data_IF_760325898032
#
_entry.id   IF_760325898032
#
_cell.length_a   1.000
_cell.length_b   1.000
_cell.length_c   1.000
_cell.angle_alpha   90.00
_cell.angle_beta   90.00
_cell.angle_gamma   90.00
#
_symmetry.space_group_name_H-M   'P 1'
#
loop_
_entity.id
_entity.type
_entity.pdbx_description
1 polymer ?
#
# COMPACT_ATOMS: atom_id res chain seq x y z
N UNK A 1 49.98 -21.79 -41.79
CA UNK A 1 48.75 -20.66 -41.72
C UNK A 1 47.65 -21.80 -41.37
N UNK A 2 47.17 -22.58 -42.22
CA UNK A 2 45.82 -23.39 -42.03
C UNK A 2 45.62 -23.89 -40.74
N UNK A 3 46.75 -24.97 -40.18
CA UNK A 3 46.56 -25.51 -38.78
C UNK A 3 46.26 -23.96 -37.50
N UNK A 4 46.68 -23.00 -37.84
CA UNK A 4 46.39 -21.87 -36.67
C UNK A 4 44.86 -21.71 -36.74
N UNK A 5 44.56 -21.18 -37.67
CA UNK A 5 42.58 -21.29 -37.63
C UNK A 5 42.12 -22.41 -37.62
N UNK A 6 42.25 -24.09 -37.30
CA UNK A 6 41.87 -24.89 -36.77
C UNK A 6 41.70 -24.68 -35.04
N UNK A 7 42.39 -24.28 -34.70
CA UNK A 7 42.68 -24.53 -33.16
C UNK A 7 41.53 -23.16 -33.18
N UNK A 8 41.86 -22.34 -33.42
CA UNK A 8 41.10 -20.51 -33.64
C UNK A 8 39.67 -21.44 -33.34
N UNK A 9 39.04 -22.00 -34.41
CA UNK A 9 37.61 -22.77 -33.95
C UNK A 9 37.29 -23.35 -33.08
N UNK A 10 38.24 -24.09 -32.59
CA UNK A 10 37.74 -25.14 -31.62
C UNK A 10 38.20 -24.30 -30.31
N UNK A 11 38.50 -23.36 -29.94
CA UNK A 11 38.74 -22.64 -28.99
C UNK A 11 37.37 -21.99 -28.79
N UNK A 12 36.84 -21.13 -29.85
CA UNK A 12 35.81 -20.00 -29.69
C UNK A 12 34.49 -21.12 -29.37
N UNK A 13 34.61 -22.82 -30.23
CA UNK A 13 33.54 -23.57 -29.78
C UNK A 13 33.09 -23.90 -28.58
N UNK A 14 34.05 -23.87 -27.46
CA UNK A 14 34.26 -24.09 -26.00
C UNK A 14 34.02 -22.75 -25.44
N UNK A 15 33.38 -22.00 -25.76
CA UNK A 15 32.44 -20.84 -25.18
C UNK A 15 31.57 -20.29 -25.10
N UNK A 16 30.48 -21.60 -25.81
CA UNK A 16 29.28 -21.60 -25.93
C UNK A 16 28.63 -22.67 -25.04
N UNK A 17 29.44 -23.56 -23.60
CA UNK A 17 28.85 -23.92 -22.60
C UNK A 17 28.90 -23.18 -21.71
N UNK A 18 27.30 -22.05 -21.44
CA UNK A 18 26.83 -21.61 -20.65
C UNK A 18 25.82 -22.92 -19.71
N UNK A 19 26.60 -23.50 -18.86
CA UNK A 19 25.65 -24.14 -18.08
C UNK A 19 24.60 -22.79 -17.43
N UNK A 20 23.22 -22.72 -17.71
CA UNK A 20 22.37 -22.62 -16.92
C UNK A 20 21.87 -23.35 -16.22
N UNK A 21 22.11 -23.56 -15.06
CA UNK A 21 21.87 -24.37 -13.72
C UNK A 21 20.62 -23.50 -13.47
N UNK A 22 19.49 -23.93 -13.59
CA UNK A 22 18.59 -23.57 -12.70
C UNK A 22 18.58 -24.06 -11.26
N UNK A 23 19.42 -22.90 -10.12
CA UNK A 23 19.66 -22.62 -9.03
C UNK A 23 17.83 -23.38 -8.66
N UNK A 24 17.59 -24.64 -8.33
CA UNK A 24 16.50 -24.74 -7.47
C UNK A 24 16.39 -24.00 -6.11
N UNK A 25 15.74 -22.74 -5.83
CA UNK A 25 15.99 -21.69 -4.64
C UNK A 25 15.19 -22.81 -3.78
N UNK A 26 15.43 -23.19 -2.49
CA UNK A 26 14.14 -23.94 -1.62
C UNK A 26 14.16 -22.56 -0.73
N UNK A 27 13.21 -21.89 -1.24
CA UNK A 27 12.72 -20.97 -0.48
C UNK A 27 11.59 -21.24 0.44
N UNK A 28 12.47 -21.57 1.73
CA UNK A 28 11.76 -21.82 2.92
C UNK A 28 9.73 -21.13 3.22
N UNK A 29 9.29 -21.73 2.95
CA UNK A 29 7.38 -21.35 2.86
C UNK A 29 7.53 -21.67 4.21
N UNK A 30 7.27 -20.37 4.80
CA UNK A 30 6.83 -19.82 6.33
C UNK A 30 5.49 -20.35 6.50
N UNK A 31 4.51 -21.15 6.16
CA UNK A 31 3.23 -21.38 6.07
C UNK A 31 2.31 -20.33 5.76
N UNK A 32 1.28 -21.40 5.49
CA UNK A 32 -0.17 -20.36 5.36
C UNK A 32 -0.48 -19.22 6.19
N UNK A 33 -0.06 -18.22 5.69
CA UNK A 33 -0.57 -17.17 7.30
C UNK A 33 -1.77 -16.60 6.39
N UNK A 34 -2.57 -15.86 7.85
CA UNK A 34 -3.71 -15.07 7.41
C UNK A 34 -3.36 -13.70 6.50
N UNK A 35 -4.25 -13.19 5.75
CA UNK A 35 -4.12 -11.86 5.15
C UNK A 35 -5.11 -11.14 5.79
N UNK A 36 -5.11 -9.85 6.42
CA UNK A 36 -5.78 -9.27 6.72
C UNK A 36 -5.94 -7.32 6.03
N UNK A 37 -6.58 -7.31 5.01
CA UNK A 37 -6.56 -5.96 4.67
C UNK A 37 -8.13 -5.40 5.21
N UNK A 38 -7.54 -4.43 5.83
CA UNK A 38 -8.78 -4.10 6.52
C UNK A 38 -8.55 -2.39 6.65
N UNK A 39 -8.56 -2.00 5.56
CA UNK A 39 -8.44 -0.18 5.62
C UNK A 39 -10.14 0.25 5.41
N UNK A 40 -10.51 0.65 6.62
CA UNK A 40 -11.62 1.40 6.70
C UNK A 40 -11.42 3.27 6.37
N UNK A 41 -11.63 3.15 5.24
CA UNK A 41 -11.84 4.49 4.93
C UNK A 41 -12.78 5.43 4.92
N UNK A 42 -13.10 6.51 5.41
CA UNK A 42 -14.09 7.50 5.81
C UNK A 42 -14.19 8.85 4.84
N UNK A 43 -14.69 8.71 3.95
CA UNK A 43 -14.77 9.89 2.71
C UNK A 43 -15.57 10.94 3.68
N UNK A 44 -14.35 12.21 3.82
CA UNK A 44 -15.23 13.23 3.99
C UNK A 44 -16.32 13.96 3.56
N UNK A 45 -17.10 14.17 4.68
CA UNK A 45 -18.49 14.55 3.92
C UNK A 45 -19.65 13.50 3.74
N UNK A 46 -19.15 12.22 3.63
CA UNK A 46 -19.88 11.24 3.55
C UNK A 46 -20.75 10.85 4.98
N UNK A 47 -21.61 9.46 5.20
CA UNK A 47 -21.83 8.88 6.64
C UNK A 47 -20.52 7.79 6.81
N UNK A 48 -19.56 7.21 5.68
CA UNK A 48 -18.92 6.24 5.90
C UNK A 48 -19.38 5.37 6.62
N UNK A 49 -20.53 4.42 6.31
CA UNK A 49 -21.11 3.54 6.65
C UNK A 49 -20.99 2.26 6.04
N UNK A 50 -20.63 2.38 4.89
CA UNK A 50 -20.43 1.53 4.02
C UNK A 50 -18.59 1.42 4.20
N UNK A 51 -18.33 -0.28 4.55
CA UNK A 51 -16.95 -0.48 4.39
C UNK A 51 -16.48 -2.30 4.49
N UNK A 52 -15.73 -2.56 3.79
CA UNK A 52 -15.29 -3.56 3.12
C UNK A 52 -13.92 -4.46 3.82
N UNK A 53 -13.99 -4.87 4.84
CA UNK A 53 -12.68 -6.20 4.57
C UNK A 53 -12.57 -7.04 4.18
N UNK A 54 -10.76 -7.46 3.20
CA UNK A 54 -11.24 -8.26 2.29
C UNK A 54 -9.71 -9.33 3.36
N UNK A 55 -10.32 -10.76 3.48
CA UNK A 55 -9.51 -12.15 4.25
C UNK A 55 -8.80 -12.58 2.75
N UNK A 56 -7.71 -13.17 3.31
CA UNK A 56 -6.94 -14.37 2.34
C UNK A 56 -6.12 -14.81 3.20
N UNK A 57 -5.27 -15.67 2.17
CA UNK A 57 -4.16 -16.71 2.76
C UNK A 57 -2.86 -16.54 2.17
N UNK A 58 -2.01 -16.68 2.64
CA UNK A 58 -0.65 -16.49 1.91
C UNK A 58 -0.38 -17.49 1.09
N UNK A 59 -0.26 -17.07 0.11
CA UNK A 59 0.03 -18.62 -1.43
C UNK A 59 1.86 -18.62 -1.25
N UNK A 60 2.70 -19.32 -1.90
CA UNK A 60 3.83 -19.02 -2.00
C UNK A 60 4.17 -18.68 -3.73
N UNK A 61 5.16 -17.78 -3.38
CA UNK A 61 5.59 -16.98 -4.92
C UNK A 61 5.61 -17.49 -6.28
N UNK A 62 6.41 -18.47 -5.95
CA UNK A 62 6.59 -19.45 -7.39
C UNK A 62 5.20 -20.75 -7.67
N UNK A 63 4.14 -20.49 -6.56
CA UNK A 63 3.27 -21.59 -7.34
C UNK A 63 2.02 -20.52 -8.05
N UNK A 64 2.03 -20.98 -9.44
CA UNK A 64 0.19 -20.79 -10.31
C UNK A 64 -0.85 -20.56 -9.27
N UNK A 65 -1.31 -20.71 -7.90
CA UNK A 65 -2.21 -20.71 -7.74
C UNK A 65 -3.03 -19.56 -7.34
N UNK A 66 -4.29 -19.54 -7.74
CA UNK A 66 -5.18 -17.93 -7.37
C UNK A 66 -4.68 -17.82 -5.70
N UNK A 67 -4.92 -16.57 -5.27
CA UNK A 67 -5.23 -15.94 -4.16
C UNK A 67 -6.31 -17.02 -3.56
N UNK A 68 -5.59 -17.51 -1.98
CA UNK A 68 -6.92 -18.00 -1.38
C UNK A 68 -7.92 -17.43 -0.63
N UNK A 69 -8.88 -17.12 -0.76
CA UNK A 69 -9.95 -16.45 -0.18
C UNK A 69 -10.47 -17.05 1.05
N UNK A 70 -10.62 -16.27 1.89
CA UNK A 70 -11.12 -17.21 3.08
C UNK A 70 -12.97 -16.50 3.70
N UNK A 71 -13.34 -17.87 3.39
CA UNK A 71 -14.89 -17.57 3.79
C UNK A 71 -15.23 -18.40 5.14
N UNK A 72 -16.77 -17.83 5.65
CA UNK A 72 -16.81 -18.22 6.96
C UNK A 72 -16.30 -17.97 8.17
N UNK A 73 -15.41 -16.84 7.70
CA UNK A 73 -14.56 -16.25 9.28
C UNK A 73 -15.40 -14.97 10.26
N UNK A 74 -15.64 -15.17 11.30
CA UNK A 74 -16.38 -14.01 11.95
C UNK A 74 -15.67 -12.85 12.32
N UNK A 75 -15.98 -11.49 11.62
CA UNK A 75 -15.59 -10.64 11.02
C UNK A 75 -16.22 -9.25 12.40
N UNK A 76 -15.96 -8.75 13.48
CA UNK A 76 -16.29 -7.38 13.71
C UNK A 76 -15.69 -6.72 13.71
N UNK A 77 -15.98 -4.90 14.17
CA UNK A 77 -15.23 -3.70 14.55
C UNK A 77 -16.11 -3.24 15.52
N UNK A 78 -15.41 -3.47 16.45
CA UNK A 78 -15.63 -2.69 18.05
C UNK A 78 -15.45 -1.25 18.29
N UNK A 79 -15.81 -0.37 18.62
CA UNK A 79 -15.77 1.20 19.33
C UNK A 79 -15.60 1.29 20.92
N UNK A 80 -14.24 1.18 21.22
CA UNK A 80 -13.66 0.82 22.15
C UNK A 80 -13.73 1.71 23.40
N UNK A 81 -14.57 3.36 23.01
CA UNK A 81 -15.30 4.29 24.03
C UNK A 81 -16.75 4.08 24.18
N UNK A 82 -17.26 3.42 23.35
CA UNK A 82 -18.83 3.49 23.87
C UNK A 82 -19.34 2.08 23.55
N UNK A 83 -18.30 0.98 23.54
CA UNK A 83 -18.62 -0.53 23.22
C UNK A 83 -19.94 -1.10 21.92
N UNK A 84 -19.76 -0.26 20.56
CA UNK A 84 -20.68 -0.59 19.52
C UNK A 84 -20.09 -1.76 18.91
N UNK A 85 -20.38 -2.46 18.49
CA UNK A 85 -19.52 -3.83 17.85
C UNK A 85 -21.13 -3.82 16.30
N UNK A 86 -19.74 -3.90 15.17
CA UNK A 86 -20.03 -3.47 14.22
C UNK A 86 -20.18 -5.03 13.58
N UNK A 87 -21.00 -6.16 12.97
CA UNK A 87 -20.46 -7.21 12.13
C UNK A 87 -19.98 -6.85 11.23
N UNK A 88 -19.38 -7.90 10.34
CA UNK A 88 -19.05 -7.97 9.09
C UNK A 88 -19.49 -8.18 8.23
N UNK A 89 -20.45 -8.61 7.07
CA UNK A 89 -20.98 -10.00 6.40
C UNK A 89 -20.47 -10.68 5.42
N UNK A 90 -19.65 -11.93 5.35
CA UNK A 90 -19.12 -12.02 4.27
C UNK A 90 -20.47 -12.56 3.15
N UNK A 91 -19.00 -11.76 1.77
CA UNK A 91 -19.88 -12.42 0.95
C UNK A 91 -19.35 -13.93 0.03
N UNK A 92 -18.97 -14.57 0.53
CA UNK A 92 -18.53 -15.71 -0.65
C UNK A 92 -17.52 -15.59 -1.12
N UNK A 93 -17.00 -14.68 -0.90
CA UNK A 93 -16.14 -14.20 -2.09
C UNK A 93 -14.29 -13.63 -1.37
N UNK A 94 -14.04 -14.09 -0.15
CA UNK A 94 -13.04 -13.06 0.51
C UNK A 94 -13.26 -11.85 1.18
N UNK A 95 -14.36 -11.51 0.88
CA UNK A 95 -15.14 -10.15 1.39
C UNK A 95 -15.86 -9.71 2.34
N UNK A 96 -15.71 -9.36 3.43
CA UNK A 96 -16.55 -8.96 4.62
C UNK A 96 -17.10 -7.33 3.93
N UNK A 97 -18.33 -7.49 3.99
CA UNK A 97 -19.04 -5.81 4.65
C UNK A 97 -20.05 -5.17 5.36
N UNK A 98 -19.77 -4.20 5.53
CA UNK A 98 -21.13 -3.72 6.84
C UNK A 98 -21.31 -2.61 5.65
N UNK A 99 -22.85 -2.09 6.49
CA UNK A 99 -23.35 -0.13 5.74
C UNK A 99 -23.65 -0.35 7.44
N UNK A 100 -23.73 -0.31 8.21
CA UNK A 100 -23.82 0.12 9.88
C UNK A 100 -22.51 0.63 10.51
N UNK A 101 -21.40 0.82 10.08
CA UNK A 101 -20.33 1.26 10.44
C UNK A 101 -20.65 3.04 10.80
N UNK A 102 -20.00 3.24 12.00
CA UNK A 102 -20.27 4.89 12.62
C UNK A 102 -18.79 5.28 12.79
N UNK A 103 -17.93 5.76 11.93
CA UNK A 103 -17.22 6.59 11.59
C UNK A 103 -16.93 7.60 12.83
N UNK A 104 -16.25 7.75 13.56
CA UNK A 104 -16.26 9.22 14.55
C UNK A 104 -14.70 9.03 14.75
N UNK A 105 -14.05 10.31 14.61
CA UNK A 105 -12.73 10.70 14.45
C UNK A 105 -12.21 10.73 16.14
N UNK A 106 -10.65 10.53 16.32
CA UNK A 106 -10.39 10.54 17.45
C UNK A 106 -10.46 9.22 18.52
N UNK A 107 -11.68 8.42 17.74
CA UNK A 107 -11.75 7.52 19.31
C UNK A 107 -11.31 6.05 17.90
N UNK A 108 -10.83 5.16 19.37
CA UNK A 108 -10.07 3.91 18.46
C UNK A 108 -11.41 2.80 18.73
N UNK A 109 -10.94 1.75 17.99
CA UNK A 109 -11.81 0.67 17.09
C UNK A 109 -10.55 -0.70 17.31
N UNK A 110 -11.17 -1.49 17.94
CA UNK A 110 -10.97 -3.52 18.04
C UNK A 110 -11.30 -3.92 16.38
N UNK A 111 -10.32 -4.13 15.71
CA UNK A 111 -11.13 -5.11 14.95
C UNK A 111 -11.03 -6.60 15.81
N UNK A 112 -11.68 -7.73 15.38
CA UNK A 112 -10.99 -9.27 16.23
C UNK A 112 -11.85 -10.15 14.97
N UNK A 113 -11.03 -10.91 13.97
CA UNK A 113 -11.07 -11.95 13.36
C UNK A 113 -11.07 -13.17 13.98
N UNK A 114 -12.61 -14.19 13.74
CA UNK A 114 -12.05 -15.42 14.68
C UNK A 114 -12.40 -16.33 12.79
N UNK A 115 -11.38 -17.19 12.96
CA UNK A 115 -11.25 -18.15 11.59
C UNK A 115 -10.76 -19.27 11.99
N UNK A 116 -11.28 -20.92 12.00
CA UNK A 116 -10.79 -22.06 12.07
C UNK A 116 -10.04 -22.55 13.35
N UNK A 117 -10.74 -21.67 14.62
CA UNK A 117 -10.16 -21.92 15.56
C UNK A 117 -9.35 -20.70 16.19
N UNK A 118 -8.82 -19.95 15.84
CA UNK A 118 -7.63 -18.83 15.84
C UNK A 118 -8.87 -17.44 15.74
N UNK A 119 -7.68 -16.47 16.33
CA UNK A 119 -8.33 -14.79 16.31
C UNK A 119 -7.38 -14.75 16.32
N UNK A 120 -7.36 -13.19 15.76
CA UNK A 120 -7.02 -12.10 15.20
C UNK A 120 -7.31 -10.64 15.54
N UNK A 121 -6.32 -10.01 16.38
CA UNK A 121 -6.80 -8.85 16.91
C UNK A 121 -5.85 -7.52 16.57
N UNK A 122 -6.74 -6.60 16.30
CA UNK A 122 -5.99 -5.08 15.22
C UNK A 122 -6.79 -3.93 16.71
N UNK A 123 -5.87 -2.92 16.45
CA UNK A 123 -6.53 -1.74 17.29
C UNK A 123 -5.68 -0.84 16.56
N UNK A 124 -6.78 0.64 16.05
CA UNK A 124 -6.17 1.59 15.53
C UNK A 124 -7.34 2.43 15.93
N UNK A 125 -7.03 3.53 15.73
CA UNK A 125 -7.43 4.78 16.39
C UNK A 125 -7.84 5.40 14.73
N UNK A 126 -9.44 6.41 14.68
CA UNK A 126 -9.87 7.05 13.37
C UNK A 126 -8.68 8.06 13.33
N UNK A 127 -8.29 8.54 12.36
CA UNK A 127 -7.38 9.91 12.27
C UNK A 127 -7.89 10.58 11.34
N UNK A 128 -8.20 11.86 11.80
CA UNK A 128 -9.19 12.78 10.84
C UNK A 128 -8.13 13.15 9.67
N UNK A 129 -8.52 14.30 9.00
CA UNK A 129 -7.58 14.34 7.20
C UNK A 129 -8.24 15.93 7.29
N UNK A 130 -7.25 16.70 7.18
CA UNK A 130 -6.97 17.98 6.65
C UNK A 130 -7.88 18.03 5.04
N UNK A 131 -8.76 19.24 4.63
CA UNK A 131 -9.21 19.45 3.20
C UNK A 131 -7.81 19.41 1.97
N UNK A 132 -7.90 19.33 1.24
CA UNK A 132 -7.20 19.27 -0.25
C UNK A 132 -7.30 21.03 -0.28
N UNK A 133 -6.61 22.18 -0.27
CA UNK A 133 -6.90 22.96 -0.41
C UNK A 133 -7.19 23.78 -1.85
N UNK A 134 -5.97 23.00 -2.80
CA UNK A 134 -5.85 23.70 -3.88
C UNK A 134 -5.01 22.45 -4.99
N UNK A 135 -5.36 22.39 -5.90
CA UNK A 135 -4.78 21.52 -6.93
C UNK A 135 -4.19 22.02 -8.13
N UNK A 136 -2.94 22.64 -8.70
CA UNK A 136 -2.44 23.49 -10.01
C UNK A 136 -1.37 22.14 -10.29
N UNK A 137 -1.20 22.95 -11.69
CA UNK A 137 -0.01 22.55 -12.49
C UNK A 137 1.43 22.79 -12.79
N UNK A 138 2.79 22.65 -12.24
CA UNK A 138 3.92 23.79 -13.40
C UNK A 138 4.53 22.34 -13.52
N UNK A 139 6.05 23.05 -13.68
CA UNK A 139 7.32 22.17 -13.77
C UNK A 139 8.44 23.21 -13.54
N UNK A 140 8.08 23.26 -12.18
CA UNK A 140 8.98 24.45 -11.23
C UNK A 140 9.19 23.29 -10.27
N UNK A 141 8.27 22.82 -9.88
CA UNK A 141 8.40 22.14 -8.57
C UNK A 141 9.14 20.61 -8.35
N UNK A 142 9.09 19.66 -9.52
CA UNK A 142 9.76 18.41 -9.71
C UNK A 142 10.99 17.91 -10.01
N UNK A 143 11.17 17.48 -10.22
CA UNK A 143 12.80 16.77 -10.32
C UNK A 143 13.06 17.33 -11.80
N UNK A 144 12.66 17.17 -13.06
CA UNK A 144 12.85 17.33 -14.31
C UNK A 144 11.96 18.81 -14.66
N UNK A 145 12.37 19.80 -15.31
CA UNK A 145 11.67 21.45 -15.86
C UNK A 145 10.97 21.08 -17.13
N UNK A 146 11.54 20.00 -17.67
CA UNK A 146 10.57 19.66 -18.94
C UNK A 146 9.17 18.99 -18.55
N UNK A 147 9.00 18.40 -17.40
CA UNK A 147 7.93 17.24 -16.94
C UNK A 147 6.66 17.99 -16.21
N UNK A 148 5.46 17.94 -16.95
CA UNK A 148 4.67 18.45 -16.15
C UNK A 148 4.21 17.13 -14.61
N UNK A 149 4.25 18.28 -13.59
CA UNK A 149 3.70 18.17 -12.52
C UNK A 149 2.35 18.19 -11.91
N UNK A 150 1.24 18.05 -11.14
CA UNK A 150 0.64 18.03 -10.38
C UNK A 150 0.89 18.22 -9.29
N UNK A 151 0.33 19.51 -8.66
CA UNK A 151 1.09 20.02 -7.20
C UNK A 151 -0.53 19.61 -6.66
N UNK A 152 -0.63 19.32 -5.34
CA UNK A 152 -1.37 19.25 -4.06
C UNK A 152 -0.96 19.95 -2.89
N UNK A 153 -2.14 20.85 -2.47
CA UNK A 153 -1.88 21.75 -1.05
C UNK A 153 -2.73 21.36 -0.33
N UNK A 154 -2.13 21.60 0.84
CA UNK A 154 -2.95 21.74 2.21
C UNK A 154 -2.38 22.15 2.98
N UNK A 155 -3.45 22.98 4.50
CA UNK A 155 -2.87 23.47 5.54
C UNK A 155 -2.94 21.82 6.56
N UNK A 156 -1.52 22.29 7.41
CA UNK A 156 -1.33 21.48 8.30
C UNK A 156 -1.68 22.18 9.77
N UNK A 157 -2.84 21.08 10.99
CA UNK A 157 -2.89 21.82 12.34
C UNK A 157 -1.51 22.03 12.88
N UNK A 158 -1.48 23.18 13.94
CA UNK A 158 -0.22 23.17 14.32
C UNK A 158 -0.42 22.70 15.42
N UNK A 159 -1.44 21.78 16.46
CA UNK A 159 -1.75 21.36 17.52
C UNK A 159 -1.00 20.56 18.08
N UNK A 160 -0.40 19.14 17.10
CA UNK A 160 0.06 17.74 17.23
C UNK A 160 0.95 17.34 15.94
N UNK A 161 1.37 16.99 15.84
CA UNK A 161 2.49 15.93 14.79
C UNK A 161 1.10 15.46 14.03
N UNK A 162 1.07 15.35 12.73
CA UNK A 162 0.29 14.71 11.74
C UNK A 162 1.29 13.74 10.83
N UNK A 163 0.32 12.87 10.44
CA UNK A 163 1.32 11.70 9.37
C UNK A 163 0.27 11.81 8.10
N UNK A 164 0.47 11.78 7.05
CA UNK A 164 -0.12 12.06 5.85
C UNK A 164 0.27 10.72 4.74
N UNK A 165 -0.44 10.26 3.75
CA UNK A 165 -0.92 9.47 3.30
C UNK A 165 -1.57 10.35 1.81
N UNK A 166 -0.57 10.18 0.62
CA UNK A 166 -1.58 10.43 -0.69
C UNK A 166 -1.19 9.79 -1.46
N UNK A 167 -2.37 9.37 -2.28
CA UNK A 167 -2.39 8.48 -3.24
C UNK A 167 -3.12 9.05 -4.73
N UNK A 168 -1.92 9.16 -5.49
CA UNK A 168 -2.06 9.52 -6.89
C UNK A 168 -2.14 8.61 -8.12
N UNK A 169 -3.12 8.89 -8.58
CA UNK A 169 -3.93 7.77 -9.57
C UNK A 169 -3.83 8.52 -10.92
N UNK A 170 -2.88 8.44 -12.14
CA UNK A 170 -3.38 8.53 -13.35
C UNK A 170 -4.46 7.47 -14.27
N UNK A 171 -5.77 7.85 -14.57
CA UNK A 171 -6.43 6.89 -14.79
C UNK A 171 -6.58 5.71 -15.70
N UNK A 172 -5.24 5.20 -16.50
CA UNK A 172 -4.37 4.57 -17.30
C UNK A 172 -3.63 3.80 -16.92
N UNK A 173 -3.07 4.32 -15.80
CA UNK A 173 -1.88 3.65 -15.11
C UNK A 173 -2.78 2.54 -13.81
N UNK A 174 -1.75 1.15 -14.45
CA UNK A 174 -2.27 0.13 -13.30
C UNK A 174 -2.66 -0.17 -12.16
N UNK A 175 -1.82 0.49 -11.87
CA UNK A 175 -1.11 1.07 -9.96
C UNK A 175 -1.24 2.69 -9.55
N UNK A 176 -1.91 3.16 -8.32
CA UNK A 176 -1.54 4.46 -7.76
C UNK A 176 -0.12 4.57 -7.11
N UNK A 177 0.41 6.05 -7.30
CA UNK A 177 1.57 6.28 -6.78
C UNK A 177 1.28 6.57 -5.60
N UNK A 178 1.83 5.72 -4.29
CA UNK A 178 1.87 6.26 -2.86
C UNK A 178 2.93 7.34 -2.36
N UNK A 179 2.44 8.30 -2.08
CA UNK A 179 3.26 9.51 -0.68
C UNK A 179 2.94 9.30 0.58
N UNK A 180 4.33 8.89 1.27
CA UNK A 180 3.88 9.22 2.81
C UNK A 180 4.84 10.55 2.95
N UNK A 181 4.05 11.44 4.02
CA UNK A 181 4.21 12.41 4.40
C UNK A 181 4.00 13.16 5.86
N UNK A 182 4.89 14.04 6.23
CA UNK A 182 5.09 13.67 7.99
C UNK A 182 5.13 15.39 7.85
N UNK A 183 4.47 15.99 8.99
CA UNK A 183 4.61 17.41 9.49
C UNK A 183 5.98 17.59 10.24
N UNK A 184 7.07 16.69 10.47
CA UNK A 184 8.22 16.90 11.41
C UNK A 184 8.77 18.51 11.41
N UNK A 185 9.15 18.51 9.95
CA UNK A 185 9.86 19.77 9.80
C UNK A 185 8.64 20.98 9.27
N UNK A 186 7.75 20.84 9.58
CA UNK A 186 6.50 21.80 8.33
C UNK A 186 5.69 21.98 9.29
N UNK A 187 5.20 21.72 10.54
CA UNK A 187 3.78 21.53 11.76
C UNK A 187 3.47 23.12 11.20
N UNK A 188 2.15 22.92 11.26
CA UNK A 188 1.37 24.27 11.38
C UNK A 188 1.53 25.21 10.34
N UNK A 189 1.90 24.53 8.88
CA UNK A 189 2.50 25.11 7.97
C UNK A 189 1.43 24.89 6.38
N UNK A 190 1.67 25.28 5.50
CA UNK A 190 1.11 25.07 4.20
C UNK A 190 2.03 23.91 3.60
N UNK A 191 1.32 22.28 3.43
CA UNK A 191 2.13 21.74 2.86
C UNK A 191 2.20 21.18 1.39
N UNK A 192 2.74 20.89 0.74
CA UNK A 192 2.95 20.80 -0.41
C UNK A 192 3.52 19.41 -0.49
N UNK A 193 2.36 18.51 -2.03
CA UNK A 193 3.15 17.50 -2.31
C UNK A 193 2.62 17.75 -3.70
N UNK A 194 4.05 16.97 -4.88
CA UNK A 194 3.64 16.99 -6.09
C UNK A 194 3.78 15.51 -6.58
N UNK A 195 3.31 15.49 -7.45
CA UNK A 195 2.93 14.26 -8.75
C UNK A 195 3.29 14.54 -9.62
N UNK A 196 4.37 13.91 -9.98
CA UNK A 196 5.33 14.02 -11.19
C UNK A 196 5.45 12.43 -11.84
N UNK A 197 5.76 11.96 -13.24
CA UNK A 197 5.59 10.82 -13.43
C UNK A 197 6.81 10.98 -14.62
N UNK A 198 7.68 10.06 -14.43
CA UNK A 198 8.34 9.51 -15.84
C UNK A 198 8.38 8.41 -16.82
N UNK A 199 8.72 8.55 -18.03
CA UNK A 199 8.84 6.99 -18.61
C UNK A 199 9.67 5.90 -17.94
N UNK A 200 8.73 4.68 -18.19
CA UNK A 200 9.16 3.68 -17.78
C UNK A 200 8.87 2.71 -18.62
N UNK A 201 9.09 1.86 -19.20
CA UNK A 201 9.55 0.75 -20.38
C UNK A 201 8.92 -0.32 -19.87
N UNK A 202 9.14 -0.33 -18.40
CA UNK A 202 9.25 -2.00 -17.91
C UNK A 202 7.20 -1.80 -17.49
N UNK A 203 6.80 -0.38 -16.77
CA UNK A 203 5.42 -0.70 -16.65
C UNK A 203 4.87 0.08 -17.57
N UNK A 204 4.81 0.45 -18.46
CA UNK A 204 4.55 1.47 -19.69
C UNK A 204 4.09 2.60 -19.31
N UNK A 205 5.00 3.25 -18.03
CA UNK A 205 3.83 4.16 -17.49
C UNK A 205 5.03 5.25 -18.54
N UNK A 206 4.03 6.76 -18.88
CA UNK A 206 4.41 7.87 -19.72
C UNK A 206 3.99 9.19 -18.86
N UNK A 207 5.21 10.20 -18.78
CA UNK A 207 4.95 11.23 -18.48
C UNK A 207 3.52 12.07 -18.60
N UNK A 208 3.00 13.18 -17.93
CA UNK A 208 1.46 13.58 -17.73
C UNK A 208 1.34 14.39 -19.33
N UNK A 209 0.82 13.57 -19.27
CA UNK A 209 -0.06 14.69 -20.66
C UNK A 209 -1.51 15.82 -20.80
N UNK A 210 -1.61 17.11 -21.44
CA UNK A 210 -2.75 17.60 -21.40
C UNK A 210 -3.95 16.60 -21.56
N UNK A 211 -4.45 16.37 -20.77
CA UNK A 211 -5.98 15.74 -20.91
C UNK A 211 -6.21 14.33 -19.83
N UNK A 212 -5.15 14.35 -19.70
CA UNK A 212 -4.93 13.09 -18.58
C UNK A 212 -5.46 13.27 -17.32
N UNK A 213 -6.24 12.24 -16.42
CA UNK A 213 -6.98 12.60 -15.62
C UNK A 213 -6.13 12.20 -13.97
N UNK A 214 -6.36 12.69 -13.24
CA UNK A 214 -5.47 12.33 -11.88
C UNK A 214 -6.02 12.39 -10.92
N UNK A 215 -6.62 11.12 -10.16
CA UNK A 215 -7.46 10.66 -8.80
C UNK A 215 -6.45 10.96 -7.80
N UNK A 216 -7.03 12.03 -6.67
CA UNK A 216 -6.36 12.34 -5.98
C UNK A 216 -6.61 12.04 -4.12
N UNK A 217 -6.25 11.19 -3.05
CA UNK A 217 -6.62 10.66 -2.52
C UNK A 217 -5.82 11.36 -0.91
N UNK A 218 -6.06 12.10 -0.17
CA UNK A 218 -5.22 12.11 0.93
C UNK A 218 -5.95 11.87 2.22
N UNK A 219 -4.93 11.24 2.97
CA UNK A 219 -5.22 10.29 4.05
C UNK A 219 -4.65 10.88 5.32
N UNK A 220 -5.55 11.44 6.43
CA UNK A 220 -5.18 11.31 7.80
C UNK A 220 -4.85 9.83 8.31
N UNK A 221 -3.05 9.80 8.75
CA UNK A 221 -2.94 8.38 9.04
C UNK A 221 -1.96 8.43 10.36
N UNK A 222 -2.09 7.41 11.06
CA UNK A 222 -1.21 7.16 12.73
C UNK A 222 -0.02 7.37 12.40
N UNK A 223 0.60 7.69 13.41
CA UNK A 223 2.19 7.26 13.27
C UNK A 223 2.73 5.72 13.17
N UNK A 224 2.05 5.28 13.73
CA UNK A 224 1.93 3.79 13.58
C UNK A 224 1.95 2.70 12.35
N UNK A 225 1.15 3.80 11.44
CA UNK A 225 0.53 3.20 10.27
C UNK A 225 1.54 4.05 9.28
N UNK A 226 1.95 4.89 9.20
CA UNK A 226 2.84 5.94 8.88
C UNK A 226 4.37 5.00 8.58
N UNK A 227 4.64 4.62 10.03
CA UNK A 227 6.11 3.68 10.07
C UNK A 227 5.90 2.49 9.28
N UNK A 228 4.52 1.70 9.15
CA UNK A 228 4.40 0.58 8.24
C UNK A 228 3.98 0.77 6.89
N UNK A 229 3.71 1.48 6.12
CA UNK A 229 3.49 2.26 4.85
C UNK A 229 4.57 2.85 4.13
N UNK A 230 5.59 3.49 4.81
CA UNK A 230 6.85 4.04 4.47
C UNK A 230 7.65 2.74 4.09
N UNK A 231 7.89 1.84 5.61
CA UNK A 231 8.77 1.12 4.87
C UNK A 231 8.48 -0.05 3.22
N UNK A 232 6.94 -0.36 3.38
CA UNK A 232 6.52 -0.74 2.47
C UNK A 232 6.49 -0.19 1.04
N UNK A 233 6.35 1.03 0.99
CA UNK A 233 7.27 1.92 0.10
C UNK A 233 8.27 2.32 -0.33
N UNK A 234 9.44 2.41 0.59
CA UNK A 234 10.59 1.77 0.91
C UNK A 234 10.96 0.82 -0.10
N UNK A 235 10.46 -0.35 0.30
CA UNK A 235 10.85 -2.08 -0.10
C UNK A 235 10.22 -2.06 -1.19
N UNK A 236 8.68 -1.21 -2.03
CA UNK A 236 8.66 -1.43 -3.35
C UNK A 236 9.60 -0.89 -4.24
N UNK A 237 10.15 0.39 -3.91
CA UNK A 237 10.88 1.63 -4.48
C UNK A 237 12.41 0.69 -4.72
N UNK A 238 12.73 -0.24 -3.82
CA UNK A 238 14.00 -0.81 -3.88
C UNK A 238 14.53 -1.33 -5.01
N UNK A 239 13.58 -1.93 -5.90
CA UNK A 239 13.38 -2.04 -7.20
C UNK A 239 14.24 -3.42 -6.89
N UNK A 240 14.79 -4.34 -5.91
CA UNK A 240 15.47 -6.06 -5.82
C UNK A 240 17.05 -5.79 -6.87
N UNK A 241 17.60 -4.48 -6.50
CA UNK A 241 19.02 -4.25 -7.32
C UNK A 241 19.79 -4.75 -6.28
N UNK A 242 21.65 -4.68 -7.07
CA UNK A 242 22.61 -5.69 -6.12
C UNK A 242 23.23 -5.08 -4.97
N UNK A 243 22.53 -3.38 -5.09
CA UNK A 243 22.56 -2.71 -3.52
C UNK A 243 21.37 -2.84 -2.82
N UNK A 244 20.40 -3.24 -2.98
CA UNK A 244 19.23 -3.12 -2.26
C UNK A 244 20.07 -3.80 -1.24
N UNK A 245 18.90 -2.83 0.16
CA UNK A 245 19.36 -3.97 1.77
C UNK A 245 18.14 -5.15 1.87
N UNK A 246 18.30 -5.82 2.21
CA UNK A 246 17.02 -7.20 2.29
C UNK A 246 16.05 -6.80 3.07
N UNK A 247 14.89 -6.90 2.06
CA UNK A 247 14.03 -6.59 3.04
C UNK A 247 13.34 -7.11 4.33
N UNK A 248 12.76 -6.07 4.92
CA UNK A 248 13.05 -5.97 6.29
C UNK A 248 11.44 -7.12 6.37
N UNK A 249 10.93 -8.12 7.43
CA UNK A 249 10.17 -8.80 7.49
C UNK A 249 8.68 -7.42 8.24
N UNK A 250 8.25 -7.15 7.03
CA UNK A 250 7.29 -6.63 7.59
C UNK A 250 6.01 -6.81 8.41
N UNK A 251 5.47 -6.42 9.28
CA UNK A 251 4.54 -6.64 10.38
C UNK A 251 3.31 -5.62 10.10
N UNK A 252 2.18 -5.96 9.99
CA UNK A 252 1.35 -4.99 10.46
C UNK A 252 0.71 -5.26 11.94
N UNK A 253 -0.04 -4.81 12.51
CA UNK A 253 -1.27 -4.40 13.35
C UNK A 253 -1.83 -5.75 14.13
N UNK A 254 -1.96 -6.48 12.82
CA UNK A 254 -2.81 -7.86 13.36
C UNK A 254 -1.93 -8.60 14.08
N UNK A 255 -2.72 -9.07 15.03
CA UNK A 255 -1.81 -10.26 16.40
C UNK A 255 -2.88 -11.47 16.46
N UNK A 256 -2.42 -12.55 16.85
CA UNK A 256 -2.91 -13.40 17.35
C UNK A 256 -2.52 -13.72 18.97
N UNK A 257 -3.23 -13.70 20.14
CA UNK A 257 -2.49 -13.44 21.50
C UNK A 257 -2.43 -14.45 21.89
N UNK A 258 -3.12 -15.72 21.17
CA UNK A 258 -2.77 -17.32 21.86
C UNK A 258 -1.52 -17.78 21.17
N UNK A 259 -1.31 -17.21 20.16
CA UNK A 259 -0.03 -17.40 19.28
C UNK A 259 0.42 -16.07 18.78
N UNK A 260 1.41 -15.28 19.23
CA UNK A 260 2.34 -14.73 18.83
C UNK A 260 2.84 -14.57 17.64
N UNK A 261 3.74 -15.82 17.23
CA UNK A 261 4.34 -16.40 15.86
C UNK A 261 3.25 -16.56 15.05
N UNK A 262 1.76 -16.62 15.60
CA UNK A 262 0.60 -16.32 14.22
C UNK A 262 0.23 -15.25 13.47
N UNK A 263 0.55 -14.18 13.37
CA UNK A 263 0.17 -13.11 13.47
C UNK A 263 -0.37 -12.91 12.02
N UNK A 264 -0.89 -12.32 11.61
CA UNK A 264 -1.51 -12.10 10.40
C UNK A 264 -1.22 -10.77 9.51
N UNK A 265 -0.48 -10.93 8.23
CA UNK A 265 -0.44 -9.87 7.25
C UNK A 265 -1.02 -9.19 7.16
N UNK A 266 -0.68 -8.24 6.77
CA UNK A 266 -1.68 -6.78 6.06
C UNK A 266 -2.04 -5.91 7.46
N UNK A 267 -2.77 -5.08 7.74
CA UNK A 267 -3.33 -4.42 8.44
C UNK A 267 -4.95 -3.50 8.50
N UNK A 268 -5.04 -3.46 9.63
CA UNK A 268 -6.41 -3.04 10.00
C UNK A 268 -5.78 -0.99 10.02
N UNK A 269 -6.67 -0.29 9.55
CA UNK A 269 -6.56 1.27 9.90
C UNK A 269 -7.97 1.80 9.48
N UNK A 270 -7.65 2.55 10.14
CA UNK A 270 -9.15 3.69 10.31
C UNK A 270 -8.44 4.79 9.76
N UNK A 271 -9.06 5.90 8.62
CA UNK A 271 -9.21 7.18 8.47
C UNK A 271 -9.77 7.48 7.34
N UNK A 272 -10.24 9.00 7.86
CA UNK A 272 -11.01 10.07 7.24
C UNK A 272 -10.04 10.39 5.83
N UNK A 273 -10.57 9.98 4.50
CA UNK A 273 -9.82 10.39 3.15
C UNK A 273 -10.96 11.77 2.78
N UNK A 274 -10.00 12.94 2.18
CA UNK A 274 -10.61 13.98 1.23
C UNK A 274 -10.01 13.26 -0.40
N UNK A 275 -10.85 13.97 -1.19
CA UNK A 275 -10.47 13.17 -2.39
C UNK A 275 -11.18 14.42 -3.13
N UNK A 276 -10.23 14.73 -4.59
CA UNK A 276 -10.73 15.43 -5.88
C UNK A 276 -9.78 14.79 -7.04
N UNK A 277 -10.18 15.38 -8.10
CA UNK A 277 -9.34 14.82 -9.35
C UNK A 277 -9.23 16.14 -10.44
N UNK A 278 -8.08 15.90 -10.57
CA UNK A 278 -7.33 16.97 -11.48
C UNK A 278 -7.06 16.57 -12.72
N UNK A 279 -7.75 17.53 -13.64
CA UNK A 279 -7.37 17.20 -15.02
C UNK A 279 -6.23 17.87 -16.14
N UNK A 280 -5.43 17.64 -16.65
CA UNK A 280 -4.04 18.26 -16.61
C UNK A 280 -4.34 19.05 -18.11
N UNK A 281 -3.79 20.34 -18.04
CA UNK A 281 -4.05 20.78 -18.75
C UNK A 281 -2.88 21.07 -19.60
#
# INVERSE_FOLDING_TARGET
MKRIHLYSYFIISFLFFSCTDVVDVDVSYGGSRMVIEASLDWEKGTLGNKQIIKLSKMTPYFDDVSIQIVQGAIVTVSNDENNEVVQFVDQNNGSYTTSSFKPIVNQSYTLEVVFEGETYIAKETLTPVVAIESVDQSTENGFDKDVIEVNIYFNDPLEYENYYLTKLHERKDLFPTLRDVSDEFTNGNKMHVFYEKFENEDTNEKELLPGDIVDIELYGISKTYYNYIRLLIEQNDAGGGPFSTTPASLRGNCTNPANPNDYALGYFRLTEVDRTTYIVE
#
